data_IF_906103728489
#
_entry.id   IF_906103728489
#
_cell.length_a   1.000
_cell.length_b   1.000
_cell.length_c   1.000
_cell.angle_alpha   90.00
_cell.angle_beta   90.00
_cell.angle_gamma   90.00
#
_symmetry.space_group_name_H-M   'P 1'
#
loop_
_entity.id
_entity.type
_entity.pdbx_description
1 polymer ?
#
# COMPACT_ATOMS: atom_id res chain seq x y z
N UNK A 1 -15.23 29.20 15.34
CA UNK A 1 -14.11 27.85 14.69
C UNK A 1 -14.39 27.49 13.43
N UNK A 2 -12.75 27.50 13.23
CA UNK A 2 -11.97 27.29 11.86
C UNK A 2 -12.15 25.45 11.85
N UNK A 3 -13.26 25.21 11.05
CA UNK A 3 -13.25 23.67 10.40
C UNK A 3 -12.23 23.58 9.35
N UNK A 4 -10.95 22.93 9.77
CA UNK A 4 -9.86 22.97 8.89
C UNK A 4 -10.42 21.60 7.94
N UNK A 5 -10.98 22.13 6.83
CA UNK A 5 -11.22 21.64 5.57
C UNK A 5 -10.69 19.91 5.53
N UNK A 6 -11.35 19.12 5.99
CA UNK A 6 -10.82 17.89 5.86
C UNK A 6 -11.85 16.82 4.12
N UNK A 7 -11.19 15.79 4.25
CA UNK A 7 -11.23 15.42 2.81
C UNK A 7 -12.60 14.73 2.84
N UNK A 8 -13.25 15.37 1.42
CA UNK A 8 -14.40 14.65 1.56
C UNK A 8 -14.09 12.75 1.41
N UNK A 9 -15.09 12.37 1.80
CA UNK A 9 -15.81 10.98 2.01
C UNK A 9 -15.20 10.19 0.42
N UNK A 10 -15.69 10.83 -0.49
CA UNK A 10 -14.99 10.82 -1.69
C UNK A 10 -13.31 10.84 -2.43
N UNK A 11 -13.28 12.01 -1.85
CA UNK A 11 -11.80 12.37 -2.59
C UNK A 11 -10.64 11.27 -0.93
N UNK A 12 -11.30 10.72 0.08
CA UNK A 12 -10.71 9.98 0.74
C UNK A 12 -10.79 8.48 0.22
N UNK A 13 -11.89 8.03 -0.57
CA UNK A 13 -11.45 7.03 -1.32
C UNK A 13 -11.01 7.02 -2.43
N UNK A 14 -10.94 7.91 -3.37
CA UNK A 14 -10.02 7.99 -4.39
C UNK A 14 -8.57 7.65 -3.52
N UNK A 15 -8.14 8.62 -2.87
CA UNK A 15 -6.53 8.36 -2.12
C UNK A 15 -6.33 6.83 -1.70
N UNK A 16 -7.74 6.25 -0.74
CA UNK A 16 -6.98 4.62 -0.87
C UNK A 16 -7.52 3.89 -1.90
N UNK A 17 -7.78 4.03 -3.24
CA UNK A 17 -8.34 3.48 -4.14
C UNK A 17 -7.20 3.53 -4.46
N UNK A 18 -6.02 4.97 -5.38
CA UNK A 18 -5.26 5.08 -5.73
C UNK A 18 -4.01 4.47 -5.23
N UNK A 19 -3.67 4.15 -3.74
CA UNK A 19 -2.91 3.62 -3.22
C UNK A 19 -2.95 1.90 -2.79
N UNK A 20 -3.88 1.30 -3.19
CA UNK A 20 -4.22 0.00 -3.23
C UNK A 20 -4.04 -0.41 -4.66
N UNK A 21 -4.42 0.31 -5.25
CA UNK A 21 -4.29 -0.43 -6.88
C UNK A 21 -2.80 -0.48 -7.19
N UNK A 22 -1.99 0.70 -7.73
CA UNK A 22 -0.68 1.65 -7.62
C UNK A 22 -0.62 0.73 -9.36
N UNK A 23 1.44 0.78 -9.49
CA UNK A 23 1.46 0.03 -10.87
C UNK A 23 1.90 -1.11 -10.68
N UNK A 24 2.27 -1.76 -9.12
CA UNK A 24 2.76 -2.55 -9.07
C UNK A 24 1.63 -3.61 -8.57
N UNK A 25 0.48 -3.63 -8.93
CA UNK A 25 -0.42 -4.37 -8.57
C UNK A 25 -0.82 -5.45 -10.22
N UNK A 26 -0.50 -4.60 -11.12
CA UNK A 26 -0.60 -4.87 -12.23
C UNK A 26 0.55 -5.67 -12.90
N UNK A 27 2.12 -5.27 -12.38
CA UNK A 27 3.21 -6.10 -12.59
C UNK A 27 3.16 -7.89 -11.92
N UNK A 28 2.80 -7.35 -10.40
CA UNK A 28 2.73 -8.40 -9.83
C UNK A 28 2.14 -9.69 -10.03
N UNK A 29 0.56 -9.42 -10.95
CA UNK A 29 -0.67 -9.79 -11.04
C UNK A 29 -0.22 -10.66 -12.41
N UNK A 30 0.60 -10.04 -13.30
CA UNK A 30 1.24 -10.68 -14.44
C UNK A 30 2.10 -11.78 -14.17
N UNK A 31 2.80 -11.31 -13.20
CA UNK A 31 3.73 -12.80 -12.29
C UNK A 31 2.62 -13.72 -11.75
N UNK A 32 1.91 -13.57 -10.64
CA UNK A 32 1.14 -14.43 -10.65
C UNK A 32 0.30 -15.30 -11.74
N UNK A 33 -0.53 -15.04 -12.73
CA UNK A 33 -1.19 -15.14 -13.62
C UNK A 33 -0.52 -16.09 -14.10
N UNK A 34 1.08 -16.01 -14.74
CA UNK A 34 1.86 -16.43 -15.93
C UNK A 34 2.31 -17.80 -14.75
N UNK A 35 2.31 -18.07 -13.66
CA UNK A 35 2.91 -18.55 -12.54
C UNK A 35 2.01 -19.66 -12.46
N UNK A 36 0.74 -19.20 -11.64
CA UNK A 36 -0.23 -20.38 -11.24
C UNK A 36 -1.49 -20.59 -12.19
N UNK A 37 -1.39 -20.22 -13.41
CA UNK A 37 -2.69 -20.01 -14.28
C UNK A 37 -3.43 -19.59 -14.25
N UNK A 38 -5.19 -19.94 -14.73
CA UNK A 38 -6.25 -19.11 -14.24
C UNK A 38 -6.71 -19.99 -12.68
N UNK A 39 -5.65 -20.58 -11.97
CA UNK A 39 -6.32 -20.51 -10.32
C UNK A 39 -6.03 -19.71 -9.57
N UNK A 40 -5.41 -18.43 -10.43
CA UNK A 40 -4.85 -17.68 -9.43
C UNK A 40 -6.07 -16.43 -9.02
N UNK A 41 -7.45 -17.17 -9.47
CA UNK A 41 -8.93 -16.15 -9.49
C UNK A 41 -9.03 -16.71 -7.86
N UNK A 42 -8.78 -17.64 -7.43
CA UNK A 42 -9.36 -18.09 -5.87
C UNK A 42 -8.37 -17.50 -4.80
N UNK A 43 -6.71 -17.08 -5.46
CA UNK A 43 -6.04 -16.34 -4.46
C UNK A 43 -6.29 -15.52 -4.45
N UNK A 44 -7.08 -14.73 -5.57
CA UNK A 44 -7.25 -13.33 -5.11
C UNK A 44 -8.75 -13.51 -4.38
N UNK A 45 -9.49 -14.24 -4.66
CA UNK A 45 -11.10 -14.07 -3.74
C UNK A 45 -10.92 -14.47 -2.52
N UNK A 46 -9.45 -14.95 -2.24
CA UNK A 46 -9.53 -15.54 -0.76
C UNK A 46 -8.37 -14.60 0.29
N UNK A 47 -7.33 -14.13 -0.52
CA UNK A 47 -6.99 -12.80 -0.26
C UNK A 47 -7.73 -12.21 0.13
N UNK A 48 -8.46 -11.53 -0.93
CA UNK A 48 -9.70 -9.99 -0.70
C UNK A 48 -10.60 -10.50 0.52
N UNK A 49 -11.11 -11.45 0.94
CA UNK A 49 -11.82 -11.69 1.98
C UNK A 49 -11.17 -11.27 3.33
N UNK A 50 -9.63 -12.24 3.25
CA UNK A 50 -8.92 -11.85 4.48
C UNK A 50 -8.47 -10.60 5.03
N UNK A 51 -8.09 -9.54 3.50
CA UNK A 51 -7.87 -7.91 3.36
C UNK A 51 -9.28 -7.34 4.21
N UNK A 52 -10.97 -7.76 3.65
CA UNK A 52 -11.63 -7.32 4.11
C UNK A 52 -11.56 -7.04 5.48
N UNK A 53 -11.89 -8.47 6.16
CA UNK A 53 -11.57 -8.69 7.65
C UNK A 53 -10.78 -8.04 8.55
N UNK A 54 -9.62 -7.54 7.70
CA UNK A 54 -8.54 -7.02 8.53
C UNK A 54 -9.26 -5.02 8.62
N UNK A 55 -9.41 -5.00 7.34
CA UNK A 55 -9.72 -3.23 7.23
C UNK A 55 -11.00 -3.74 8.38
N UNK A 56 -12.36 -3.97 8.13
CA UNK A 56 -13.34 -4.04 8.69
C UNK A 56 -12.79 -3.92 10.22
N UNK A 57 -12.25 -5.16 10.68
CA UNK A 57 -12.09 -4.74 12.48
C UNK A 57 -10.83 -3.20 12.84
N UNK A 58 -10.18 -3.35 11.92
CA UNK A 58 -9.73 -2.05 12.07
C UNK A 58 -10.46 -0.68 11.84
N UNK A 59 -11.28 -0.31 11.38
CA UNK A 59 -12.69 0.03 11.12
C UNK A 59 -13.48 0.68 12.28
N UNK A 60 -13.72 -0.46 12.93
CA UNK A 60 -14.52 -0.61 14.24
C UNK A 60 -13.85 -0.04 15.31
N UNK A 61 -12.32 -0.38 15.27
CA UNK A 61 -11.23 0.02 16.40
C UNK A 61 -11.24 1.68 16.26
N UNK A 62 -11.30 1.93 14.74
CA UNK A 62 -10.59 3.54 14.66
C UNK A 62 -12.08 4.52 15.17
N UNK A 63 -13.43 3.85 14.99
CA UNK A 63 -14.18 4.33 15.03
C UNK A 63 -14.81 4.37 16.60
N UNK A 64 -14.70 3.34 17.35
CA UNK A 64 -14.81 3.04 18.75
C UNK A 64 -13.64 3.93 19.19
N UNK A 65 -12.30 4.36 19.23
CA UNK A 65 -11.69 4.96 19.60
C UNK A 65 -10.83 6.10 18.82
N UNK A 66 -11.36 7.18 17.77
CA UNK A 66 -11.22 8.24 17.33
C UNK A 66 -9.25 9.32 17.95
N UNK A 67 -8.53 8.45 18.05
CA UNK A 67 -7.61 8.90 18.40
C UNK A 67 -6.64 9.43 17.16
N UNK A 68 -5.81 10.45 16.89
CA UNK A 68 -5.11 10.91 16.19
C UNK A 68 -3.64 9.71 15.71
N UNK A 69 -3.59 9.18 14.79
CA UNK A 69 -2.61 8.43 14.53
C UNK A 69 -3.03 6.78 13.62
N UNK A 70 -2.03 6.13 13.31
CA UNK A 70 -1.98 5.41 12.78
C UNK A 70 -2.43 4.06 13.38
N UNK A 71 -2.69 2.87 13.11
CA UNK A 71 -3.01 1.71 13.58
C UNK A 71 -1.88 1.18 14.45
N UNK A 72 -0.79 1.51 14.07
CA UNK A 72 0.61 1.61 15.12
C UNK A 72 -0.05 2.07 16.59
N UNK A 73 -0.84 3.08 16.98
CA UNK A 73 -1.57 3.82 17.85
C UNK A 73 -2.16 2.78 18.94
N UNK A 74 -3.03 2.24 17.98
CA UNK A 74 -4.14 1.22 18.59
C UNK A 74 -3.12 0.07 19.16
N UNK A 75 -2.17 -0.56 18.74
CA UNK A 75 -1.14 -1.49 19.12
C UNK A 75 -0.72 -0.66 20.05
N UNK A 76 0.21 0.31 19.92
CA UNK A 76 0.71 1.27 21.27
C UNK A 76 -0.02 0.88 22.39
N UNK A 77 -1.20 1.19 22.06
CA UNK A 77 -2.24 0.92 23.86
C UNK A 77 -2.92 0.13 23.95
N UNK A 78 -2.79 -0.89 23.06
CA UNK A 78 -3.08 -2.11 23.88
C UNK A 78 -2.37 -3.21 24.59
N UNK A 79 -0.99 -3.33 23.76
CA UNK A 79 0.19 -4.33 24.40
C UNK A 79 1.57 -3.06 24.33
N UNK A 80 0.93 -2.16 25.07
CA UNK A 80 1.97 -1.15 25.45
C UNK A 80 3.24 -0.43 24.21
N UNK A 81 3.91 0.30 24.41
CA UNK A 81 4.64 1.01 23.74
C UNK A 81 5.89 0.20 23.29
N UNK A 82 6.63 -1.03 23.33
CA UNK A 82 7.13 -1.73 22.82
C UNK A 82 6.98 -2.44 21.56
N UNK A 83 5.76 -2.86 22.05
CA UNK A 83 4.61 -3.27 20.67
C UNK A 83 4.02 -1.86 19.77
N UNK A 84 3.88 -0.93 20.13
CA UNK A 84 3.78 0.67 19.46
C UNK A 84 4.72 0.70 18.54
N UNK A 85 6.38 0.64 18.68
CA UNK A 85 7.49 0.31 18.35
C UNK A 85 7.98 -0.19 17.06
N UNK A 86 7.70 -1.80 17.72
CA UNK A 86 7.46 -2.58 16.76
C UNK A 86 6.53 -2.54 15.39
N UNK A 87 5.04 -2.09 15.81
CA UNK A 87 4.61 -2.14 14.54
C UNK A 87 4.49 -0.78 13.97
N UNK A 88 4.92 -0.25 14.23
CA UNK A 88 5.85 1.05 13.72
C UNK A 88 6.91 0.97 12.71
N UNK A 89 7.74 0.20 13.03
CA UNK A 89 9.06 -0.28 12.26
C UNK A 89 8.65 -1.45 11.01
N UNK A 90 7.76 -2.24 11.44
CA UNK A 90 7.08 -2.61 10.11
C UNK A 90 6.20 -2.16 9.45
N UNK A 91 5.67 -0.80 9.34
CA UNK A 91 4.82 -0.44 9.13
C UNK A 91 5.71 0.51 8.07
N UNK A 92 6.51 1.42 8.60
CA UNK A 92 7.89 2.41 7.77
C UNK A 92 8.56 1.33 6.66
N UNK A 93 8.88 0.41 7.41
CA UNK A 93 9.50 -0.70 6.25
C UNK A 93 9.16 -1.21 5.17
N UNK A 94 7.36 -1.76 4.76
CA UNK A 94 6.76 -1.68 4.59
C UNK A 94 6.38 -0.56 3.53
N UNK A 95 6.21 0.65 4.16
CA UNK A 95 5.98 1.79 2.88
C UNK A 95 7.23 1.94 2.27
N UNK A 96 8.63 1.20 2.45
CA UNK A 96 9.89 1.86 1.38
C UNK A 96 9.71 0.62 0.11
N UNK A 97 9.72 -0.67 0.81
CA UNK A 97 9.26 -1.37 0.00
C UNK A 97 8.49 -1.52 -0.69
N UNK A 98 7.01 -0.80 -0.51
CA UNK A 98 5.71 -0.60 -1.40
C UNK A 98 6.41 0.62 -2.37
N UNK A 99 7.08 1.73 -1.76
CA UNK A 99 7.82 2.48 -2.76
C UNK A 99 8.83 2.23 -3.72
N UNK A 100 9.72 1.17 -3.27
CA UNK A 100 10.59 0.34 -4.26
C UNK A 100 10.04 -0.01 -5.75
N UNK A 101 8.83 -1.38 -5.19
CA UNK A 101 7.88 -1.81 -5.91
C UNK A 101 7.30 -0.41 -7.11
N UNK A 102 6.73 0.01 -6.44
CA UNK A 102 6.37 0.95 -7.66
C UNK A 102 7.15 1.88 -8.60
N UNK A 103 8.06 2.01 -7.69
CA UNK A 103 9.14 2.52 -8.76
C UNK A 103 9.66 1.60 -9.20
N UNK A 104 9.98 0.70 -9.28
CA UNK A 104 10.48 -0.62 -10.79
C UNK A 104 9.39 -1.16 -11.47
N UNK A 105 8.09 -0.87 -11.10
CA UNK A 105 7.09 -1.75 -11.72
C UNK A 105 6.78 -0.38 -13.13
N UNK A 106 7.15 1.22 -12.43
CA UNK A 106 6.76 2.01 -13.51
C UNK A 106 8.31 2.26 -14.52
N UNK A 107 9.23 1.91 -13.66
CA UNK A 107 10.46 1.95 -14.59
C UNK A 107 10.53 0.67 -15.86
N UNK A 108 9.80 -0.47 -15.58
CA UNK A 108 9.50 -1.68 -16.51
C UNK A 108 8.54 -1.18 -17.31
N UNK A 109 7.41 -0.76 -17.24
CA UNK A 109 6.29 -0.28 -18.08
C UNK A 109 7.16 1.19 -18.68
N UNK A 110 7.92 1.76 -18.65
CA UNK A 110 8.90 2.74 -19.57
C UNK A 110 9.64 2.13 -20.41
N UNK A 111 10.54 1.49 -19.82
CA UNK A 111 11.04 0.52 -20.47
C UNK A 111 10.59 -0.59 -21.84
N UNK A 112 9.54 -0.90 -21.32
CA UNK A 112 8.76 -0.80 -22.20
C UNK A 112 8.12 -0.55 -23.49
N UNK A 113 7.85 0.70 -23.35
CA UNK A 113 8.52 2.08 -24.26
C UNK A 113 9.54 2.24 -25.39
N UNK A 114 10.62 2.13 -24.01
CA UNK A 114 11.92 2.54 -24.51
C UNK A 114 12.91 1.45 -24.34
N UNK A 115 13.14 0.84 -24.71
CA UNK A 115 14.11 -0.69 -24.41
C UNK A 115 15.67 -0.41 -23.99
N UNK A 116 16.00 0.97 -24.61
CA UNK A 116 17.23 1.36 -24.71
C UNK A 116 17.55 2.00 -23.19
N UNK A 117 16.69 2.15 -22.66
CA UNK A 117 17.00 2.49 -21.02
C UNK A 117 17.17 2.10 -19.98
N UNK A 118 18.47 2.30 -19.48
CA UNK A 118 18.78 1.49 -17.80
C UNK A 118 17.36 1.28 -16.71
N UNK A 119 17.31 -0.03 -16.39
CA UNK A 119 16.08 0.07 -15.45
C UNK A 119 16.62 0.16 -14.19
N UNK A 120 18.24 0.24 -13.61
CA UNK A 120 18.18 0.87 -12.55
C UNK A 120 17.83 2.28 -12.48
N UNK A 121 18.25 2.26 -13.39
CA UNK A 121 19.14 4.50 -13.37
C UNK A 121 17.62 5.13 -13.73
N UNK A 122 16.53 4.02 -14.36
CA UNK A 122 15.56 4.65 -14.11
C UNK A 122 14.55 4.54 -13.34
N UNK A 123 14.84 3.37 -12.26
CA UNK A 123 14.31 3.21 -10.86
C UNK A 123 14.48 4.21 -9.84
N UNK A 124 15.81 4.43 -9.98
CA UNK A 124 16.66 5.52 -9.06
C UNK A 124 16.18 6.95 -9.16
N UNK A 125 16.01 7.61 -10.82
CA UNK A 125 15.71 8.34 -11.40
C UNK A 125 14.36 8.96 -10.68
N UNK A 126 13.24 7.73 -10.52
CA UNK A 126 11.97 7.69 -10.42
C UNK A 126 11.73 8.16 -9.19
N UNK A 127 12.60 7.46 -8.00
CA UNK A 127 12.44 7.46 -6.72
C UNK A 127 12.99 9.24 -6.17
N UNK A 128 14.03 9.34 -6.86
CA UNK A 128 14.45 10.83 -6.91
C UNK A 128 14.00 11.87 -7.02
N UNK A 129 12.94 11.89 -7.89
CA UNK A 129 11.95 12.75 -8.83
C UNK A 129 10.76 13.15 -7.34
N UNK A 130 9.97 11.97 -7.05
CA UNK A 130 9.21 11.77 -6.41
C UNK A 130 9.01 11.87 -5.34
N UNK A 131 10.28 12.07 -4.37
CA UNK A 131 10.72 12.33 -3.12
C UNK A 131 11.31 13.62 -2.91
#
# INVERSE_FOLDING_TARGET
MNEKAGLSAWQLTMLALGTVVGGSFFLGSSIAIRTAGPSIFIGFIIGGIMVYWILSALSEMTVANPQPGSFRTHAEQMYGPYMGFIVGWVYWTGLILAMSSEATAASLFIKGWFPFLSLPLLSISIVVLVT
#
